data_IF_299444309781
#
_entry.id   IF_299444309781
#
_cell.length_a   1.000
_cell.length_b   1.000
_cell.length_c   1.000
_cell.angle_alpha   90.00
_cell.angle_beta   90.00
_cell.angle_gamma   90.00
#
_symmetry.space_group_name_H-M   'P 1'
#
loop_
_entity.id
_entity.type
_entity.pdbx_description
1 polymer ?
#
# COMPACT_ATOMS: atom_id res chain seq x y z
N UNK A 1 -47.43 -25.58 26.45
CA UNK A 1 -46.65 -26.05 24.88
C UNK A 1 -45.99 -24.42 24.32
N UNK A 2 -45.39 -23.87 25.17
CA UNK A 2 -44.77 -22.31 25.42
C UNK A 2 -43.13 -22.12 25.54
N UNK A 3 -42.15 -23.82 25.03
CA UNK A 3 -41.09 -23.27 25.78
C UNK A 3 -39.91 -23.25 24.37
N UNK A 4 -40.57 -24.09 23.27
CA UNK A 4 -39.36 -24.55 22.20
C UNK A 4 -39.05 -22.92 21.52
N UNK A 5 -39.56 -21.68 21.18
CA UNK A 5 -39.59 -21.01 20.75
C UNK A 5 -38.24 -19.75 21.07
N UNK A 6 -38.00 -19.72 22.28
CA UNK A 6 -37.09 -18.96 22.69
C UNK A 6 -35.96 -19.36 22.88
N UNK A 7 -35.24 -20.51 22.68
CA UNK A 7 -33.95 -21.14 22.27
C UNK A 7 -33.60 -20.61 20.94
N UNK A 8 -34.39 -21.10 20.23
CA UNK A 8 -33.99 -20.56 18.79
C UNK A 8 -33.88 -19.16 18.15
N UNK A 9 -34.24 -18.26 18.90
CA UNK A 9 -33.83 -16.63 19.10
C UNK A 9 -32.85 -16.51 19.42
N UNK A 10 -32.65 -16.88 20.87
CA UNK A 10 -31.43 -16.82 21.81
C UNK A 10 -29.81 -17.50 20.89
N UNK A 11 -29.97 -18.24 20.21
CA UNK A 11 -29.16 -19.26 19.24
C UNK A 11 -29.01 -17.78 17.95
N UNK A 12 -30.24 -17.33 17.63
CA UNK A 12 -29.95 -16.52 16.37
C UNK A 12 -29.15 -14.84 16.75
N UNK A 13 -29.73 -14.61 17.86
CA UNK A 13 -29.07 -13.39 18.43
C UNK A 13 -27.10 -13.70 18.78
N UNK A 14 -27.19 -15.13 19.56
CA UNK A 14 -25.56 -15.39 20.22
C UNK A 14 -24.88 -15.44 18.34
N UNK A 15 -25.39 -16.20 17.31
CA UNK A 15 -24.86 -16.03 16.03
C UNK A 15 -24.12 -14.84 15.50
N UNK A 16 -25.29 -13.50 15.69
CA UNK A 16 -24.94 -12.42 14.99
C UNK A 16 -23.80 -11.32 16.19
N UNK A 17 -23.47 -11.89 17.15
CA UNK A 17 -22.36 -11.01 18.14
C UNK A 17 -21.07 -11.18 17.64
N UNK A 18 -20.52 -12.99 16.66
CA UNK A 18 -19.63 -13.04 16.46
C UNK A 18 -18.79 -12.49 15.45
N UNK A 19 -19.47 -11.78 13.98
CA UNK A 19 -18.68 -10.92 13.25
C UNK A 19 -18.59 -9.49 13.66
N UNK A 20 -18.35 -8.91 14.85
CA UNK A 20 -17.60 -7.87 15.30
C UNK A 20 -15.97 -8.24 14.48
N UNK A 21 -15.66 -7.67 13.35
CA UNK A 21 -14.58 -7.34 12.86
C UNK A 21 -13.88 -6.44 13.83
N UNK A 22 -13.04 -6.97 14.77
CA UNK A 22 -11.68 -6.42 15.34
C UNK A 22 -11.38 -5.25 14.79
N UNK A 23 -12.25 -4.06 14.59
CA UNK A 23 -11.62 -3.12 13.95
C UNK A 23 -10.45 -2.72 14.90
N UNK A 24 -9.25 -3.49 14.34
CA UNK A 24 -7.69 -2.74 14.98
C UNK A 24 -7.55 -1.30 14.70
N UNK A 25 -7.53 -0.60 16.27
CA UNK A 25 -7.67 0.24 17.10
C UNK A 25 -6.47 0.90 16.61
N UNK A 26 -6.15 1.62 15.00
CA UNK A 26 -5.02 2.58 14.98
C UNK A 26 -4.72 3.59 15.21
N UNK A 27 -3.89 3.25 16.26
CA UNK A 27 -2.83 4.84 16.89
C UNK A 27 -2.81 6.09 15.63
N UNK A 28 -2.39 5.78 14.92
CA UNK A 28 -2.35 6.46 13.80
C UNK A 28 -2.99 5.61 12.29
N UNK A 29 -3.29 6.55 11.71
CA UNK A 29 -3.16 6.32 10.05
C UNK A 29 -2.50 6.54 9.45
N UNK A 30 -2.29 6.05 7.99
CA UNK A 30 -1.02 6.31 6.80
C UNK A 30 -1.19 7.93 6.88
N UNK A 31 -2.19 8.80 6.98
CA UNK A 31 -2.26 9.98 6.73
C UNK A 31 -1.24 11.24 7.80
N UNK A 32 -1.15 10.48 8.85
CA UNK A 32 -0.51 10.87 10.09
C UNK A 32 0.94 10.67 9.93
N UNK A 33 1.46 10.66 8.68
CA UNK A 33 2.76 9.87 8.94
C UNK A 33 3.10 11.30 7.46
N UNK A 34 4.74 11.15 7.59
CA UNK A 34 5.47 11.86 6.57
C UNK A 34 6.66 10.75 6.11
N UNK A 35 6.98 11.46 4.65
CA UNK A 35 8.48 10.41 4.01
C UNK A 35 8.77 11.47 2.98
N UNK A 36 10.21 11.60 2.70
CA UNK A 36 10.59 12.42 1.93
C UNK A 36 10.51 11.90 0.95
N UNK A 37 10.19 13.02 -0.74
CA UNK A 37 10.45 12.82 -2.17
C UNK A 37 11.50 12.50 -2.93
N UNK A 38 12.02 11.91 -4.10
CA UNK A 38 12.72 11.59 -4.12
C UNK A 38 13.80 12.84 -4.42
N UNK A 39 13.55 14.35 -4.30
CA UNK A 39 14.41 15.40 -3.88
C UNK A 39 14.92 15.75 -2.77
N UNK A 40 14.73 14.58 -1.86
CA UNK A 40 14.54 15.03 -0.19
C UNK A 40 13.98 16.21 0.24
N UNK A 41 12.73 16.38 -0.12
CA UNK A 41 12.12 17.37 0.11
C UNK A 41 11.17 16.33 0.91
N UNK A 42 10.44 16.63 2.45
CA UNK A 42 9.20 16.16 2.98
C UNK A 42 8.03 16.41 2.64
N UNK A 43 7.53 15.21 2.33
CA UNK A 43 5.82 14.88 2.19
C UNK A 43 5.07 14.87 3.33
N UNK A 44 4.40 16.03 3.31
CA UNK A 44 2.81 15.07 4.56
C UNK A 44 2.11 14.59 3.78
N UNK A 45 2.19 13.78 4.36
CA UNK A 45 0.80 12.46 3.56
C UNK A 45 -0.30 13.04 4.03
N UNK A 46 -0.77 13.85 4.82
CA UNK A 46 -2.30 14.31 4.91
C UNK A 46 -3.04 15.25 3.63
N UNK A 47 -1.76 15.49 2.78
CA UNK A 47 -2.07 16.02 1.62
C UNK A 47 -3.45 15.24 0.44
N UNK A 48 -3.06 13.99 1.16
CA UNK A 48 -3.36 12.38 0.53
C UNK A 48 -4.47 12.19 0.99
N UNK A 49 -5.15 12.75 2.47
CA UNK A 49 -6.46 12.38 2.94
C UNK A 49 -7.91 12.17 2.30
N UNK A 50 -8.33 11.19 2.42
CA UNK A 50 -9.30 10.96 1.50
C UNK A 50 -9.18 10.63 -0.03
N UNK A 51 -7.92 10.02 0.25
CA UNK A 51 -7.71 9.38 -1.34
C UNK A 51 -6.93 7.64 -1.30
N UNK A 52 -7.15 6.95 -1.84
CA UNK A 52 -6.63 5.80 -2.21
C UNK A 52 -5.27 5.38 -2.69
N UNK A 53 -4.24 4.69 -1.82
CA UNK A 53 -2.92 5.08 -2.13
C UNK A 53 -2.83 3.35 -2.11
N UNK A 54 -1.72 3.09 -3.27
CA UNK A 54 -1.30 1.88 -3.26
C UNK A 54 0.56 2.39 -3.68
N UNK A 55 1.09 1.93 -1.99
CA UNK A 55 2.44 2.10 -1.62
C UNK A 55 3.01 1.08 -2.33
N UNK A 56 4.09 0.96 -2.72
CA UNK A 56 4.66 0.09 -3.81
C UNK A 56 6.27 0.72 -3.61
N UNK A 57 7.13 -0.81 -2.93
CA UNK A 57 8.09 -0.42 -2.58
C UNK A 57 9.22 -0.88 -4.17
N UNK A 58 10.38 -0.68 -4.87
CA UNK A 58 10.49 0.05 -6.17
C UNK A 58 11.95 -0.24 -6.61
N UNK A 59 12.26 -0.55 -7.39
CA UNK A 59 13.37 -1.07 -7.84
C UNK A 59 14.15 -0.90 -9.29
N UNK A 60 15.09 -0.17 -9.59
CA UNK A 60 15.18 0.06 -11.00
C UNK A 60 16.14 -1.25 -11.72
N UNK A 61 16.66 -2.21 -11.36
CA UNK A 61 17.33 -3.97 -11.49
C UNK A 61 16.83 -4.90 -11.44
N UNK A 62 15.39 -4.84 -11.41
CA UNK A 62 15.10 -5.76 -10.99
C UNK A 62 14.24 -6.44 -12.11
N UNK A 63 14.02 -8.32 -11.76
CA UNK A 63 13.33 -8.74 -13.23
C UNK A 63 11.83 -8.48 -12.78
N UNK A 64 11.24 -7.50 -12.00
CA UNK A 64 10.09 -7.08 -12.31
C UNK A 64 10.16 -5.37 -12.53
N UNK A 65 11.17 -5.06 -12.75
CA UNK A 65 10.84 -3.83 -13.45
C UNK A 65 9.80 -2.89 -14.25
N UNK A 66 9.85 -3.83 -15.09
CA UNK A 66 8.70 -3.42 -16.43
C UNK A 66 7.60 -3.80 -15.42
N UNK A 67 7.33 -4.06 -14.00
CA UNK A 67 5.71 -3.37 -13.39
C UNK A 67 5.95 -1.76 -13.57
N UNK A 68 6.63 -0.91 -13.46
CA UNK A 68 6.56 0.11 -13.84
C UNK A 68 5.29 0.90 -14.72
N UNK A 69 5.46 0.26 -16.16
CA UNK A 69 4.18 0.36 -17.11
C UNK A 69 2.93 0.29 -16.46
N UNK A 70 3.01 -0.60 -15.83
CA UNK A 70 1.70 -1.23 -15.04
C UNK A 70 1.10 0.35 -14.12
N UNK A 71 1.98 0.34 -13.36
CA UNK A 71 1.60 1.38 -12.29
C UNK A 71 1.50 2.49 -12.66
N UNK A 72 1.90 3.21 -14.09
CA UNK A 72 1.47 4.47 -14.49
C UNK A 72 0.15 4.35 -15.32
N UNK A 73 -0.08 3.43 -15.42
CA UNK A 73 -0.98 2.75 -16.40
C UNK A 73 -2.18 3.05 -15.12
N UNK A 74 -2.14 2.35 -14.15
CA UNK A 74 -2.67 2.30 -13.17
C UNK A 74 -2.75 3.75 -12.37
N UNK A 75 -1.95 4.30 -12.47
CA UNK A 75 -2.26 5.31 -12.00
C UNK A 75 -3.55 6.28 -12.84
N UNK A 76 -2.59 6.66 -14.63
CA UNK A 76 -3.51 7.36 -14.93
C UNK A 76 -4.88 6.87 -15.63
N UNK A 77 -4.98 5.62 -15.07
CA UNK A 77 -6.74 5.29 -15.29
C UNK A 77 -7.33 5.38 -13.90
N UNK A 78 -6.88 5.76 -12.29
CA UNK A 78 -7.34 6.23 -11.79
C UNK A 78 -7.09 7.40 -11.01
N UNK A 79 -6.40 8.01 -11.04
CA UNK A 79 -6.06 9.37 -10.16
C UNK A 79 -7.26 10.21 -10.59
N UNK A 80 -8.06 10.67 -11.19
CA UNK A 80 -9.01 11.31 -11.12
C UNK A 80 -10.08 11.22 -10.53
N UNK A 81 -10.35 9.45 -9.91
CA UNK A 81 -10.96 9.49 -8.98
C UNK A 81 -10.57 9.36 -7.73
N UNK A 82 -9.29 9.94 -7.55
CA UNK A 82 -9.00 10.07 -6.09
C UNK A 82 -8.12 8.87 -5.77
N UNK A 83 -7.39 8.03 -6.70
CA UNK A 83 -6.22 6.82 -6.61
C UNK A 83 -5.02 7.66 -6.82
N UNK A 84 -3.95 7.47 -5.82
CA UNK A 84 -2.16 7.46 -6.44
C UNK A 84 -1.81 6.55 -6.12
N UNK A 85 -0.56 6.38 -6.86
CA UNK A 85 0.65 5.49 -6.46
C UNK A 85 1.57 6.57 -5.95
N UNK A 86 2.41 5.30 -4.66
CA UNK A 86 3.98 6.23 -4.22
C UNK A 86 4.73 4.77 -4.09
N UNK A 87 5.65 5.27 -5.25
CA UNK A 87 7.00 4.32 -5.30
C UNK A 87 8.06 4.52 -4.50
N UNK A 88 8.31 3.52 -3.40
CA UNK A 88 8.95 3.89 -2.47
C UNK A 88 10.60 3.04 -3.14
N UNK A 89 11.60 3.85 -3.58
CA UNK A 89 13.09 2.72 -3.83
C UNK A 89 13.20 2.23 -2.92
N UNK A 90 13.64 0.96 -2.94
CA UNK A 90 14.46 -0.15 -1.87
C UNK A 90 15.71 -0.19 -2.36
N UNK A 91 17.08 -0.50 -1.68
CA UNK A 91 17.79 -1.24 -1.75
C UNK A 91 18.68 -2.66 -1.48
N UNK A 92 17.10 -3.11 -0.55
CA UNK A 92 17.79 -4.17 0.39
C UNK A 92 16.87 -5.62 0.14
N UNK A 93 16.58 -5.57 -1.39
CA UNK A 93 16.75 -6.67 -1.81
C UNK A 93 17.77 -6.89 -2.86
N UNK A 94 18.62 -7.56 -2.59
CA UNK A 94 19.34 -8.17 -4.11
C UNK A 94 20.24 -6.57 -4.47
N UNK A 95 20.29 -5.73 -3.37
CA UNK A 95 21.13 -4.13 -4.17
C UNK A 95 20.66 -4.04 -5.48
N UNK A 96 19.76 -4.24 -5.65
CA UNK A 96 18.68 -3.73 -6.98
C UNK A 96 18.52 -2.51 -7.52
N UNK A 97 18.58 -1.55 -6.23
CA UNK A 97 18.33 -0.17 -6.15
C UNK A 97 19.75 0.76 -5.88
N UNK A 98 20.60 0.37 -6.30
CA UNK A 98 22.24 1.03 -6.43
C UNK A 98 22.26 2.22 -6.29
N UNK A 99 20.98 3.41 -7.31
CA UNK A 99 21.47 4.50 -8.23
C UNK A 99 21.38 5.76 -6.86
N UNK A 100 21.37 6.64 -6.87
CA UNK A 100 21.37 8.07 -6.41
C UNK A 100 19.96 8.50 -6.49
N UNK A 101 19.27 9.12 -5.64
CA UNK A 101 18.26 9.71 -6.10
C UNK A 101 17.75 10.33 -6.83
N UNK A 102 18.65 10.96 -7.57
CA UNK A 102 18.94 11.61 -8.80
C UNK A 102 18.66 10.18 -10.14
N UNK A 103 19.82 9.95 -9.74
CA UNK A 103 19.89 8.52 -10.83
C UNK A 103 18.25 7.61 -10.92
N UNK A 104 17.56 7.77 -9.70
CA UNK A 104 16.78 6.67 -9.85
C UNK A 104 15.23 7.65 -10.82
N UNK A 105 15.43 8.80 -9.86
CA UNK A 105 14.37 9.92 -10.83
C UNK A 105 14.66 9.51 -12.05
N UNK A 106 15.32 9.66 -12.73
CA UNK A 106 15.97 10.47 -14.41
C UNK A 106 16.01 8.80 -15.04
N UNK A 107 16.24 7.50 -14.18
CA UNK A 107 15.42 6.53 -14.38
C UNK A 107 13.84 6.21 -14.97
N UNK A 108 13.49 6.34 -14.06
CA UNK A 108 12.25 6.48 -13.70
C UNK A 108 10.98 7.11 -14.96
N UNK A 109 11.76 8.46 -14.90
CA UNK A 109 10.83 9.49 -15.68
C UNK A 109 11.39 9.33 -17.38
N UNK A 110 12.66 8.80 -17.51
CA UNK A 110 13.00 8.43 -19.41
C UNK A 110 12.45 7.23 -19.30
N UNK A 111 12.56 6.15 -18.70
CA UNK A 111 12.21 4.77 -19.13
C UNK A 111 11.11 4.17 -19.29
N UNK A 112 9.73 5.01 -18.28
CA UNK A 112 8.64 3.94 -18.03
C UNK A 112 7.66 5.75 -17.62
N UNK A 113 8.56 7.31 -18.33
CA UNK A 113 7.59 8.66 -17.83
C UNK A 113 6.64 8.46 -17.21
N UNK A 114 7.41 7.98 -15.89
CA UNK A 114 6.25 8.02 -14.43
C UNK A 114 6.03 9.48 -14.08
N UNK A 115 4.68 9.50 -13.63
CA UNK A 115 3.85 10.87 -13.38
C UNK A 115 3.86 10.44 -11.80
N UNK A 116 3.35 9.42 -11.14
CA UNK A 116 3.17 9.28 -9.84
C UNK A 116 4.46 9.77 -9.28
N UNK A 117 4.08 10.20 -7.61
CA UNK A 117 5.27 10.29 -6.85
C UNK A 117 6.25 9.03 -6.24
N UNK A 118 7.45 9.40 -6.22
CA UNK A 118 8.56 8.72 -5.68
C UNK A 118 9.21 9.39 -4.86
N UNK A 119 9.24 8.69 -3.93
CA UNK A 119 10.15 9.00 -2.24
C UNK A 119 11.82 8.90 -2.43
N UNK A 120 12.22 9.15 -1.31
CA UNK A 120 13.69 8.97 -1.45
C UNK A 120 13.73 7.71 -1.30
N UNK A 121 15.46 6.60 -1.78
CA UNK A 121 15.50 5.06 -1.13
C UNK A 121 15.68 5.18 0.33
N UNK A 122 14.83 4.32 0.32
CA UNK A 122 14.41 4.08 1.89
C UNK A 122 14.55 2.60 2.20
N UNK A 123 14.27 2.40 3.40
CA UNK A 123 14.36 0.82 4.02
C UNK A 123 13.41 0.59 4.43
N UNK A 124 12.36 -0.10 4.09
CA UNK A 124 11.50 -0.91 3.83
C UNK A 124 11.14 -2.18 4.83
N UNK A 125 12.17 -2.71 5.13
CA UNK A 125 12.31 -3.37 5.92
C UNK A 125 12.90 -3.91 7.29
N UNK A 126 13.09 -4.46 8.32
CA UNK A 126 13.91 -4.85 9.27
C UNK A 126 14.31 -3.73 10.74
N UNK A 127 14.75 -3.51 11.81
CA UNK A 127 14.80 -2.56 12.66
C UNK A 127 14.87 -1.21 11.83
N UNK A 128 15.75 -0.94 11.10
CA UNK A 128 16.18 0.38 10.51
C UNK A 128 15.03 0.99 9.44
N UNK A 129 13.84 -0.36 9.27
CA UNK A 129 12.55 0.30 8.40
C UNK A 129 12.10 1.93 8.47
N UNK A 130 11.41 2.41 7.47
CA UNK A 130 11.03 3.54 7.77
C UNK A 130 9.63 3.17 8.51
N UNK A 131 9.41 4.12 9.27
CA UNK A 131 8.48 4.32 9.96
C UNK A 131 6.57 4.02 10.13
N UNK A 132 6.46 4.49 8.21
CA UNK A 132 5.10 3.91 7.86
C UNK A 132 5.43 2.47 7.53
N UNK A 133 6.44 2.26 7.27
CA UNK A 133 6.24 0.50 6.84
C UNK A 133 6.28 -0.38 8.53
N UNK A 134 6.79 0.37 9.54
CA UNK A 134 6.64 -0.49 10.98
C UNK A 134 4.88 -0.30 11.51
N UNK A 135 4.07 0.79 11.14
CA UNK A 135 3.34 1.09 11.31
C UNK A 135 2.19 -0.26 10.41
N UNK A 136 2.42 0.33 9.14
CA UNK A 136 1.96 -1.27 8.70
C UNK A 136 2.41 -2.47 9.20
N UNK A 137 3.22 -2.68 9.14
CA UNK A 137 3.62 -4.32 10.29
C UNK A 137 2.78 -4.16 11.24
N UNK A 138 2.47 -3.22 12.31
CA UNK A 138 1.80 -3.35 13.77
C UNK A 138 0.26 -3.14 13.40
N UNK A 139 -0.40 -2.88 12.47
CA UNK A 139 -1.72 -2.59 12.09
C UNK A 139 -2.30 -3.80 11.42
N UNK A 140 -1.18 -4.32 10.52
CA UNK A 140 -2.15 -5.45 9.74
C UNK A 140 -0.96 -7.02 9.58
N UNK A 141 -0.01 -6.94 10.14
CA UNK A 141 1.10 -7.79 10.39
C UNK A 141 2.20 -7.97 9.25
N UNK A 142 2.30 -9.42 9.23
CA UNK A 142 2.99 -9.78 8.01
C UNK A 142 3.13 -9.34 7.13
N UNK A 143 1.80 -9.54 6.40
CA UNK A 143 1.65 -9.59 5.09
C UNK A 143 1.89 -7.91 4.47
N UNK A 144 2.33 -7.03 4.80
CA UNK A 144 2.95 -5.81 5.27
C UNK A 144 4.20 -5.57 4.78
N UNK A 145 5.11 -6.67 5.26
CA UNK A 145 6.31 -6.51 5.11
C UNK A 145 6.39 -6.86 3.74
N UNK A 146 7.94 -6.16 2.80
CA UNK A 146 8.01 -6.70 1.73
C UNK A 146 9.01 -7.97 2.01
N UNK A 147 8.44 -8.89 1.16
CA UNK A 147 9.43 -9.83 0.57
C UNK A 147 10.41 -9.71 -0.34
N UNK A 148 10.25 -8.78 -0.85
CA UNK A 148 11.05 -8.55 -2.25
C UNK A 148 10.50 -7.70 -3.30
N UNK A 149 11.16 -6.55 -3.91
CA UNK A 149 10.73 -5.39 -5.12
C UNK A 149 9.17 -5.83 -5.40
N UNK A 150 8.89 -4.62 -5.32
CA UNK A 150 7.50 -4.38 -6.04
C UNK A 150 6.24 -5.36 -5.27
N UNK A 151 6.30 -5.14 -3.76
CA UNK A 151 5.49 -5.41 -3.24
C UNK A 151 4.55 -4.07 -2.69
N UNK A 152 3.28 -4.10 -2.82
CA UNK A 152 2.35 -3.28 -2.36
C UNK A 152 1.38 -3.83 -1.81
N UNK A 153 1.00 -2.20 -1.17
CA UNK A 153 0.26 -2.07 0.32
C UNK A 153 -1.05 -1.18 -0.21
N UNK A 154 -2.24 -1.58 -0.34
CA UNK A 154 -3.33 -0.67 -0.42
C UNK A 154 -3.80 -0.07 0.88
N UNK A 155 -4.02 1.10 0.85
CA UNK A 155 -5.00 2.05 2.00
C UNK A 155 -6.00 3.05 1.13
N UNK A 156 -6.86 2.42 1.96
CA UNK A 156 -8.21 2.66 1.57
C UNK A 156 -8.29 4.60 2.08
N UNK A 157 -9.66 5.12 2.02
CA UNK A 157 -9.74 6.70 2.00
C UNK A 157 -9.51 6.86 3.72
N UNK A 158 -9.97 5.97 4.17
CA UNK A 158 -9.61 6.44 5.83
C UNK A 158 -8.24 6.33 6.33
N UNK A 159 -7.35 5.98 5.72
CA UNK A 159 -5.91 5.84 5.91
C UNK A 159 -5.23 4.51 6.24
N UNK A 160 -6.57 3.67 6.73
CA UNK A 160 -6.42 1.92 7.11
C UNK A 160 -5.78 1.32 6.02
N UNK A 161 -4.87 0.03 6.36
CA UNK A 161 -4.88 -0.56 5.06
C UNK A 161 -5.91 -1.49 4.43
N UNK A 162 -6.34 -1.71 3.39
CA UNK A 162 -7.02 -2.30 2.91
C UNK A 162 -6.86 -4.09 2.28
N UNK A 163 -5.44 -4.25 1.68
CA UNK A 163 -5.10 -5.38 1.60
C UNK A 163 -3.39 -4.98 1.18
N UNK A 164 -2.57 -6.25 0.85
CA UNK A 164 -1.70 -6.49 0.74
C UNK A 164 -1.38 -7.21 -0.63
N UNK A 165 -0.42 -6.67 -1.68
CA UNK A 165 -0.38 -7.93 -2.90
C UNK A 165 1.43 -7.99 -3.23
N UNK A 166 1.88 -9.40 -2.85
CA UNK A 166 3.11 -9.63 -3.43
C UNK A 166 3.33 -9.15 -4.70
N UNK A 167 5.22 -9.54 -4.64
CA UNK A 167 5.81 -8.71 -6.41
C UNK A 167 5.02 -9.32 -7.40
N UNK A 168 5.04 -11.04 -7.48
CA UNK A 168 3.96 -11.43 -8.51
C UNK A 168 2.68 -10.98 -9.49
N UNK A 169 1.83 -10.52 -8.49
CA UNK A 169 0.48 -9.61 -8.71
C UNK A 169 1.14 -8.46 -9.42
N UNK A 170 0.46 -8.54 -10.74
CA UNK A 170 0.73 -7.33 -11.75
C UNK A 170 -0.04 -5.90 -11.46
N UNK A 171 0.17 -4.86 -11.56
CA UNK A 171 -0.84 -3.58 -11.32
C UNK A 171 -2.18 -3.70 -11.80
N UNK A 172 -1.92 -3.98 -12.91
CA UNK A 172 -3.47 -4.25 -13.83
C UNK A 172 -4.03 -5.33 -13.70
N UNK A 173 -3.66 -6.23 -12.81
CA UNK A 173 -4.58 -7.60 -12.43
C UNK A 173 -5.91 -7.20 -11.83
N UNK A 174 -6.70 -7.99 -12.05
CA UNK A 174 -8.10 -8.16 -11.61
C UNK A 174 -7.99 -7.90 -9.93
N UNK A 175 -7.36 -8.67 -9.48
CA UNK A 175 -7.03 -8.83 -8.01
C UNK A 175 -6.60 -6.84 -7.38
N UNK A 176 -5.86 -6.40 -8.02
CA UNK A 176 -5.86 -4.78 -7.64
C UNK A 176 -7.07 -4.42 -8.27
N UNK A 177 -6.97 -4.79 -9.74
CA UNK A 177 -8.22 -3.38 -10.20
C UNK A 177 -9.82 -3.24 -9.24
N UNK A 178 -10.39 -4.83 -9.03
CA UNK A 178 -11.55 -5.01 -8.53
C UNK A 178 -11.32 -4.39 -6.88
N UNK A 179 -10.23 -4.29 -6.07
CA UNK A 179 -10.21 -4.01 -4.78
C UNK A 179 -10.07 -2.50 -4.68
N UNK A 180 -9.45 -1.47 -5.66
CA UNK A 180 -9.72 -0.18 -5.98
C UNK A 180 -10.81 0.33 -6.33
N UNK A 181 -11.43 -0.57 -7.42
CA UNK A 181 -13.17 -0.62 -7.68
C UNK A 181 -14.01 -0.50 -6.57
N UNK A 182 -13.87 -1.08 -5.39
CA UNK A 182 -14.95 -1.37 -4.32
C UNK A 182 -14.61 0.18 -3.24
N UNK A 183 -13.22 0.41 -3.03
CA UNK A 183 -13.05 1.26 -1.94
C UNK A 183 -13.15 3.00 -2.66
N UNK A 184 -13.02 3.24 -4.22
CA UNK A 184 -13.19 4.27 -4.41
C UNK A 184 -14.60 4.98 -4.92
#
# INVERSE_FOLDING_TARGET
>A
MFYKNNLLILLIIFMFTFFEKVDAKYEKLFFDHSINNINNETIDLNQYKGKTILLVNVASKCGFTKQYTGLQELYKKYKNRGFYVIGVPSNQFGGQEPGSNSEIKDFCETNFNITFPITDKTDVKGDDAHDLYKWAKKNYGNSTVPKWNFHKILINKDGKIQDTFNSFITPMSDKITKQIDLIL
#
